data_IF_331120006394
#
_entry.id   IF_331120006394
#
_cell.length_a   1.000
_cell.length_b   1.000
_cell.length_c   1.000
_cell.angle_alpha   90.00
_cell.angle_beta   90.00
_cell.angle_gamma   90.00
#
_symmetry.space_group_name_H-M   'P 1'
#
loop_
_entity.id
_entity.type
_entity.pdbx_description
1 polymer ?
#
# COMPACT_ATOMS: atom_id res chain seq x y z
N UNK A 1 -1.12 0.07 -5.42
CA UNK A 1 -0.96 -1.53 -5.44
C UNK A 1 -1.89 -2.00 -6.61
N UNK A 2 -1.13 -3.02 -7.23
CA UNK A 2 -1.91 -3.72 -7.99
C UNK A 2 -2.71 -4.44 -7.08
N UNK A 3 -3.97 -4.97 -7.74
CA UNK A 3 -4.88 -5.97 -6.97
C UNK A 3 -4.12 -7.28 -7.06
N UNK A 4 -3.93 -8.24 -6.02
CA UNK A 4 -3.10 -9.21 -6.26
C UNK A 4 -3.61 -10.64 -7.22
N UNK A 5 -4.82 -10.63 -7.28
CA UNK A 5 -5.26 -11.74 -8.04
C UNK A 5 -5.02 -11.65 -9.70
N UNK A 6 -5.49 -10.17 -10.07
CA UNK A 6 -4.35 -9.89 -11.49
C UNK A 6 -2.93 -9.63 -11.78
N UNK A 7 -2.38 -9.63 -10.58
CA UNK A 7 -1.15 -9.38 -10.53
C UNK A 7 -0.52 -10.86 -10.72
N UNK A 8 -0.54 -11.92 -9.70
CA UNK A 8 -0.70 -13.52 -9.86
C UNK A 8 -0.57 -13.97 -11.03
N UNK A 9 -1.93 -13.94 -11.55
CA UNK A 9 -2.33 -14.53 -12.60
C UNK A 9 -0.87 -14.22 -13.84
N UNK A 10 -0.70 -13.00 -14.09
CA UNK A 10 0.24 -12.22 -14.90
C UNK A 10 1.44 -12.49 -14.60
N UNK A 11 2.17 -12.88 -13.73
CA UNK A 11 3.50 -12.87 -13.34
C UNK A 11 4.10 -14.23 -12.83
N UNK A 12 3.27 -15.32 -12.64
CA UNK A 12 3.26 -16.76 -12.25
C UNK A 12 2.16 -17.59 -13.52
N UNK A 13 1.82 -17.16 -14.55
CA UNK A 13 1.39 -17.92 -15.61
C UNK A 13 1.96 -19.09 -15.57
N UNK A 14 3.11 -18.99 -16.03
CA UNK A 14 4.08 -20.17 -16.90
C UNK A 14 4.30 -21.34 -15.23
N UNK A 15 4.43 -20.85 -14.47
CA UNK A 15 4.45 -22.12 -13.12
C UNK A 15 3.58 -22.32 -12.55
N UNK A 16 1.56 -21.81 -13.10
CA UNK A 16 0.68 -22.25 -12.62
C UNK A 16 0.31 -23.26 -13.94
N UNK A 17 0.50 -22.87 -14.99
CA UNK A 17 0.05 -23.79 -16.36
C UNK A 17 0.98 -25.00 -16.10
N UNK A 18 2.39 -25.06 -15.96
CA UNK A 18 3.00 -26.50 -15.65
C UNK A 18 2.75 -26.77 -14.69
N UNK A 19 1.93 -26.62 -13.85
CA UNK A 19 1.76 -27.27 -12.53
C UNK A 19 0.55 -28.67 -12.28
N UNK A 20 0.76 -29.38 -11.97
CA UNK A 20 -0.45 -30.56 -11.83
C UNK A 20 -1.45 -30.04 -11.24
N UNK A 21 -1.58 -29.47 -9.92
CA UNK A 21 -2.25 -28.60 -9.54
C UNK A 21 -2.58 -27.35 -9.56
N UNK A 22 -3.17 -26.95 -10.57
CA UNK A 22 -3.31 -25.54 -10.59
C UNK A 22 -3.89 -24.71 -9.62
N UNK A 23 -4.95 -25.09 -8.74
CA UNK A 23 -5.40 -24.61 -7.21
C UNK A 23 -4.63 -24.67 -6.42
N UNK A 24 -3.73 -25.23 -6.11
CA UNK A 24 -2.85 -25.56 -4.97
C UNK A 24 -1.77 -24.90 -5.13
N UNK A 25 -1.06 -24.68 -6.40
CA UNK A 25 -0.17 -24.27 -6.80
C UNK A 25 -0.25 -22.26 -6.81
N UNK A 26 -1.14 -21.73 -7.17
CA UNK A 26 -2.27 -20.85 -6.82
C UNK A 26 -2.21 -20.28 -5.59
N UNK A 27 -3.27 -21.14 -4.90
CA UNK A 27 -3.03 -20.68 -2.88
C UNK A 27 -1.82 -20.81 -2.24
N UNK A 28 -0.71 -21.52 -3.17
CA UNK A 28 0.91 -21.63 -2.31
C UNK A 28 1.51 -20.33 -2.55
N UNK A 29 1.40 -19.67 -3.70
CA UNK A 29 2.09 -18.22 -4.17
C UNK A 29 1.38 -17.35 -3.34
N UNK A 30 -0.28 -17.22 -3.57
CA UNK A 30 -0.74 -16.41 -2.69
C UNK A 30 -0.63 -15.81 -1.29
N UNK A 31 -0.30 -17.28 -0.38
CA UNK A 31 -0.29 -17.61 0.66
C UNK A 31 1.85 -17.10 0.87
N UNK A 32 2.19 -17.11 -0.03
CA UNK A 32 3.47 -16.55 0.29
C UNK A 32 3.68 -15.01 -0.16
N UNK A 33 2.48 -14.84 -0.96
CA UNK A 33 3.07 -13.19 -1.05
C UNK A 33 1.98 -12.45 0.09
N UNK A 34 0.98 -12.66 0.42
CA UNK A 34 0.30 -11.99 1.86
C UNK A 34 1.56 -12.37 2.61
N UNK A 35 2.10 -13.04 2.74
CA UNK A 35 2.95 -13.04 4.17
C UNK A 35 4.14 -11.61 3.55
N UNK A 36 4.42 -11.62 2.25
CA UNK A 36 4.71 -10.31 1.87
C UNK A 36 4.28 -8.94 2.23
N UNK A 37 3.04 -9.01 2.53
CA UNK A 37 2.01 -7.77 2.62
C UNK A 37 2.16 -7.13 4.03
N UNK A 38 2.88 -7.54 5.03
CA UNK A 38 3.11 -7.48 6.46
C UNK A 38 3.74 -5.90 6.25
N UNK A 39 2.16 -4.76 7.00
CA UNK A 39 2.75 -3.30 7.16
C UNK A 39 3.87 -2.77 7.91
N UNK A 40 4.70 -3.84 8.94
CA UNK A 40 5.52 -3.88 9.28
C UNK A 40 6.95 -3.44 8.27
N UNK A 41 7.06 -3.98 7.16
CA UNK A 41 8.22 -3.85 6.31
C UNK A 41 7.81 -2.83 5.33
N UNK A 42 6.29 -2.14 4.83
CA UNK A 42 6.75 -0.46 4.85
C UNK A 42 7.21 0.17 5.58
N UNK A 43 6.91 -0.25 7.07
CA UNK A 43 7.63 0.64 7.79
C UNK A 43 9.04 0.69 7.88
N UNK A 44 9.73 -0.76 8.00
CA UNK A 44 11.14 -1.08 7.91
C UNK A 44 11.80 0.17 6.34
N UNK A 45 11.21 0.10 5.55
CA UNK A 45 11.90 0.85 4.23
C UNK A 45 11.80 2.08 4.66
N UNK A 46 11.13 2.91 6.00
CA UNK A 46 10.92 4.33 6.23
C UNK A 46 9.73 4.95 5.39
N UNK A 47 8.97 3.67 4.16
CA UNK A 47 7.85 4.18 3.61
C UNK A 47 6.47 4.86 4.28
N UNK A 48 6.52 4.52 5.45
CA UNK A 48 5.60 5.57 6.64
C UNK A 48 6.79 5.68 7.71
N UNK A 49 6.13 6.82 8.64
CA UNK A 49 6.61 7.32 9.54
C UNK A 49 6.09 6.57 11.00
N UNK A 50 5.11 6.24 11.06
CA UNK A 50 4.45 5.60 12.30
C UNK A 50 3.62 4.61 12.26
N UNK A 51 3.57 3.39 12.85
CA UNK A 51 2.71 2.12 12.98
C UNK A 51 1.40 2.25 14.53
N UNK A 52 0.25 3.45 14.08
CA UNK A 52 -0.89 3.57 15.02
C UNK A 52 -1.51 2.69 15.53
N UNK A 53 -2.22 2.73 16.57
CA UNK A 53 -3.56 2.42 17.03
C UNK A 53 -4.06 2.96 15.84
N UNK A 54 -5.45 2.15 15.13
CA UNK A 54 -6.50 2.89 14.28
C UNK A 54 -7.80 4.04 15.32
N UNK A 55 -7.36 4.62 16.17
CA UNK A 55 -7.83 5.24 17.20
C UNK A 55 -7.72 6.26 17.28
N UNK A 56 -6.28 6.10 17.54
CA UNK A 56 -5.35 7.44 17.66
C UNK A 56 -5.35 8.36 16.37
N UNK A 57 -5.87 7.94 15.34
CA UNK A 57 -5.38 8.48 13.72
C UNK A 57 -6.13 9.89 13.91
N UNK A 58 -7.71 9.87 14.51
CA UNK A 58 -8.18 11.29 14.56
C UNK A 58 -7.21 12.30 15.39
N UNK A 59 -6.77 12.15 16.18
CA UNK A 59 -6.30 12.64 17.71
C UNK A 59 -4.75 13.15 16.49
N UNK A 60 -3.74 12.51 16.17
CA UNK A 60 -2.94 12.81 15.52
C UNK A 60 -2.53 13.60 14.33
N UNK A 61 -3.92 13.31 13.51
CA UNK A 61 -4.37 14.65 12.16
C UNK A 61 -4.67 15.47 12.65
N UNK A 62 -5.62 15.81 13.82
CA UNK A 62 -5.53 17.12 14.67
C UNK A 62 -4.50 17.72 15.29
N UNK A 63 -3.37 17.28 15.37
CA UNK A 63 -1.85 17.15 16.15
C UNK A 63 -1.17 18.34 14.96
N UNK A 64 -1.04 16.82 13.37
CA UNK A 64 -0.36 17.44 12.69
C UNK A 64 -0.80 18.66 11.90
N UNK A 65 -2.02 18.96 12.02
CA UNK A 65 -2.81 19.86 11.10
C UNK A 65 -2.59 20.95 11.66
N UNK A 66 -2.76 21.34 13.14
CA UNK A 66 -2.04 22.10 13.82
C UNK A 66 -0.14 23.01 13.51
N UNK A 67 0.01 21.58 13.90
CA UNK A 67 1.92 21.85 13.80
C UNK A 67 2.22 22.38 12.16
N UNK A 68 1.39 21.92 11.24
CA UNK A 68 1.47 22.40 9.73
C UNK A 68 0.76 23.95 9.81
N UNK A 69 0.09 24.32 10.43
CA UNK A 69 -0.87 25.54 10.27
C UNK A 69 -0.14 26.87 10.41
N UNK A 70 0.99 27.10 10.78
CA UNK A 70 1.87 28.07 10.82
C UNK A 70 3.02 28.22 9.58
N UNK A 71 3.21 26.66 9.13
CA UNK A 71 4.03 26.85 7.69
C UNK A 71 3.27 27.39 6.41
N UNK A 72 2.04 27.56 6.66
CA UNK A 72 1.19 27.88 5.44
C UNK A 72 1.50 28.89 4.74
N UNK A 73 2.30 29.01 3.35
CA UNK A 73 2.24 30.62 2.63
C UNK A 73 0.82 30.90 1.73
N UNK A 74 0.44 31.92 1.46
CA UNK A 74 -0.11 32.29 0.68
C UNK A 74 0.15 31.78 -1.11
N UNK A 75 -0.44 31.42 -1.92
CA UNK A 75 0.34 31.08 -3.35
C UNK A 75 -0.79 31.39 -4.54
N UNK A 76 -0.02 31.58 -5.63
CA UNK A 76 -1.01 31.87 -7.01
C UNK A 76 -1.86 31.00 -7.38
N UNK A 77 -3.31 30.91 -6.82
CA UNK A 77 -4.50 29.88 -7.74
C UNK A 77 -4.61 29.74 -9.35
N UNK A 78 -4.78 28.56 -9.83
CA UNK A 78 -4.80 28.43 -10.89
C UNK A 78 -5.99 27.10 -10.90
N UNK A 79 -6.47 27.42 -12.12
CA UNK A 79 -7.44 26.12 -12.57
C UNK A 79 -7.05 25.66 -14.07
N UNK A 80 -5.65 24.95 -14.76
CA UNK A 80 -5.66 24.46 -15.55
C UNK A 80 -6.43 22.83 -15.60
N UNK A 81 -6.30 22.76 -16.68
CA UNK A 81 -6.22 20.98 -17.43
C UNK A 81 -5.37 20.45 -16.78
N UNK A 82 -6.09 19.19 -15.76
CA UNK A 82 -5.20 18.12 -15.15
C UNK A 82 -5.14 17.12 -16.06
N UNK A 83 -3.79 17.21 -16.35
CA UNK A 83 -3.65 15.71 -17.48
C UNK A 83 -4.52 14.45 -17.07
#
# INVERSE_FOLDING_TARGET
SLPLEGGIEAAYRAEIDAAEDKDAKLAEIEDRLNKLRSPYRSAETFWIEEMIDPRATRRLLCEWADLAEPLREPGPSRFGMRP
#
